data_IF_843221197471
#
_entry.id   IF_843221197471
#
_cell.length_a   1.000
_cell.length_b   1.000
_cell.length_c   1.000
_cell.angle_alpha   90.00
_cell.angle_beta   90.00
_cell.angle_gamma   90.00
#
_symmetry.space_group_name_H-M   'P 1'
#
loop_
_entity.id
_entity.type
_entity.pdbx_description
1 polymer ?
#
# COMPACT_ATOMS: atom_id res chain seq x y z
N UNK A 1 24.91 13.62 -5.45
CA UNK A 1 24.14 14.43 -6.28
C UNK A 1 22.29 15.77 -6.37
N UNK A 2 21.92 14.71 -5.97
CA UNK A 2 20.40 15.39 -5.50
C UNK A 2 20.61 16.08 -4.42
N UNK A 3 20.85 15.31 -3.03
CA UNK A 3 20.93 15.94 -1.77
C UNK A 3 22.23 17.22 -2.40
N UNK A 4 23.32 17.45 -2.47
CA UNK A 4 24.01 18.49 -3.01
C UNK A 4 22.95 19.32 -3.67
N UNK A 5 22.64 19.59 -5.01
CA UNK A 5 21.67 20.24 -5.47
C UNK A 5 20.80 21.48 -4.76
N UNK A 6 20.20 20.19 -3.67
CA UNK A 6 19.57 20.65 -2.27
C UNK A 6 20.10 21.75 -1.93
N UNK A 7 21.15 21.41 -1.13
CA UNK A 7 21.76 22.17 -0.29
C UNK A 7 22.73 23.45 -0.74
N UNK A 8 22.87 23.43 -2.63
CA UNK A 8 23.44 24.43 -3.31
C UNK A 8 22.24 25.81 -3.45
N UNK A 9 21.18 24.43 -3.81
CA UNK A 9 20.05 25.61 -4.56
C UNK A 9 19.14 26.67 -3.24
N UNK A 10 18.57 25.39 -1.96
CA UNK A 10 17.83 25.80 -1.40
C UNK A 10 18.14 26.21 -0.30
N UNK A 11 19.01 25.79 0.56
CA UNK A 11 19.74 25.57 1.40
C UNK A 11 21.16 26.88 1.72
N UNK A 12 22.02 26.80 1.13
CA UNK A 12 22.77 27.39 0.66
C UNK A 12 23.61 27.75 1.93
N UNK A 13 23.61 28.73 2.77
CA UNK A 13 24.06 29.18 4.11
C UNK A 13 22.95 28.50 5.04
N UNK A 14 21.92 28.84 5.42
CA UNK A 14 20.95 28.14 6.08
C UNK A 14 20.59 26.56 6.43
N UNK A 15 20.18 25.94 7.35
CA UNK A 15 20.03 24.58 8.20
C UNK A 15 18.73 24.18 7.34
N UNK A 16 18.17 22.62 7.20
CA UNK A 16 17.54 22.14 6.72
C UNK A 16 16.35 21.77 7.83
N UNK A 17 16.65 22.31 9.27
CA UNK A 17 15.74 22.27 10.03
C UNK A 17 14.56 23.55 10.79
N UNK A 18 15.76 24.14 10.45
CA UNK A 18 15.43 26.07 10.37
C UNK A 18 15.20 26.83 9.35
N UNK A 19 15.09 26.73 7.85
CA UNK A 19 15.22 27.50 6.93
C UNK A 19 13.22 27.33 6.88
N UNK A 20 13.22 28.28 6.58
CA UNK A 20 12.10 28.72 5.79
C UNK A 20 11.42 28.60 4.15
N UNK A 21 10.39 28.52 3.93
CA UNK A 21 10.82 28.17 2.40
C UNK A 21 10.87 29.66 1.40
N UNK A 22 11.69 29.36 0.99
CA UNK A 22 11.99 31.16 -0.10
C UNK A 22 10.80 31.35 -0.96
N UNK A 23 10.68 32.43 -0.97
CA UNK A 23 9.38 32.90 -2.23
C UNK A 23 9.52 32.46 -3.42
N UNK A 24 8.82 32.05 -4.18
CA UNK A 24 8.21 31.37 -5.50
C UNK A 24 9.06 29.99 -5.49
N UNK A 25 9.36 29.40 -3.95
CA UNK A 25 9.97 27.66 -4.26
C UNK A 25 8.81 27.08 -4.42
N UNK A 26 9.61 25.74 -5.18
CA UNK A 26 8.75 24.38 -5.72
C UNK A 26 7.65 24.08 -4.32
N UNK A 27 6.90 23.28 -5.06
CA UNK A 27 5.82 22.88 -4.13
C UNK A 27 6.04 21.45 -3.44
N UNK A 28 7.33 20.92 -4.58
CA UNK A 28 8.18 19.95 -3.73
C UNK A 28 8.93 19.72 -2.72
N UNK A 29 9.69 21.22 -2.57
CA UNK A 29 10.63 21.94 -1.78
C UNK A 29 9.50 22.36 -0.06
N UNK A 30 8.21 22.69 -0.47
CA UNK A 30 7.56 22.99 0.59
C UNK A 30 6.96 21.32 1.05
N UNK A 31 6.84 20.89 0.63
CA UNK A 31 6.64 19.37 1.01
C UNK A 31 7.72 19.00 1.56
N UNK A 32 9.02 19.09 0.98
CA UNK A 32 10.05 18.43 2.15
C UNK A 32 10.07 19.41 3.21
N UNK A 33 10.07 20.46 3.48
CA UNK A 33 10.18 21.26 4.73
C UNK A 33 9.11 21.18 5.47
N UNK A 34 7.46 20.66 5.26
CA UNK A 34 6.43 20.12 5.85
C UNK A 34 7.11 18.77 6.14
N UNK A 35 7.80 17.92 5.61
CA UNK A 35 8.16 16.47 6.21
C UNK A 35 8.97 16.42 7.51
N UNK A 36 9.49 17.92 8.02
CA UNK A 36 10.30 17.78 8.95
C UNK A 36 9.32 17.72 9.75
N UNK A 37 8.26 18.01 10.28
CA UNK A 37 6.98 17.32 11.72
C UNK A 37 6.42 16.05 11.81
N UNK A 38 7.18 15.12 10.66
CA UNK A 38 6.86 14.26 11.07
C UNK A 38 8.61 13.39 11.04
N UNK A 39 9.77 13.78 10.63
CA UNK A 39 10.75 13.32 10.28
C UNK A 39 11.47 13.60 11.69
N UNK A 40 11.22 14.71 12.56
CA UNK A 40 12.20 15.11 13.83
C UNK A 40 11.76 14.36 15.24
N UNK A 41 10.71 13.53 15.08
CA UNK A 41 9.92 12.64 16.29
C UNK A 41 10.54 11.40 16.04
N UNK A 42 10.96 10.97 14.52
CA UNK A 42 11.42 10.29 14.46
C UNK A 42 13.29 9.66 14.35
N UNK A 43 13.48 10.85 14.57
CA UNK A 43 15.59 10.27 14.80
C UNK A 43 16.21 11.16 16.16
N UNK A 44 17.21 10.70 16.12
CA UNK A 44 17.45 10.77 17.71
C UNK A 44 19.47 11.18 17.49
N UNK A 45 19.98 12.17 17.84
CA UNK A 45 21.26 12.16 17.83
C UNK A 45 22.17 11.42 18.75
N UNK A 46 23.04 10.62 18.58
CA UNK A 46 24.27 10.10 19.54
C UNK A 46 25.05 11.16 19.44
N UNK A 47 25.69 11.64 20.41
CA UNK A 47 26.54 12.53 20.73
C UNK A 47 27.88 12.21 21.23
N UNK A 48 28.72 12.49 20.34
CA UNK A 48 29.92 12.00 20.86
C UNK A 48 30.83 13.07 20.66
N UNK A 49 31.70 13.36 20.09
CA UNK A 49 32.68 14.56 20.07
C UNK A 49 32.00 16.07 19.72
N UNK A 50 30.63 15.83 19.11
CA UNK A 50 29.91 17.28 18.99
C UNK A 50 30.08 18.17 17.56
N UNK A 51 31.48 17.07 16.76
CA UNK A 51 31.86 18.15 15.39
C UNK A 51 31.24 18.51 14.45
N UNK A 52 30.32 17.30 14.05
CA UNK A 52 29.06 17.42 13.15
C UNK A 52 27.82 18.03 13.17
N UNK A 53 27.53 18.13 14.77
CA UNK A 53 25.92 18.90 15.24
C UNK A 53 26.20 20.33 15.29
N UNK A 54 25.33 20.67 14.78
CA UNK A 54 25.41 22.61 15.18
C UNK A 54 24.37 22.63 16.33
N UNK A 55 25.03 23.51 17.19
CA UNK A 55 24.83 23.61 18.21
C UNK A 55 23.49 23.83 18.04
N UNK A 56 22.84 25.12 17.47
CA UNK A 56 21.71 26.20 17.32
C UNK A 56 20.42 25.81 16.27
N UNK A 57 21.14 24.88 15.33
CA UNK A 57 20.35 24.25 14.36
C UNK A 57 19.74 22.69 13.99
N UNK A 58 20.42 21.88 14.74
CA UNK A 58 20.05 20.59 14.79
C UNK A 58 19.69 20.32 15.81
N UNK A 59 18.20 19.35 15.77
CA UNK A 59 17.22 19.03 16.93
C UNK A 59 17.93 17.91 17.77
N UNK A 60 19.09 18.31 18.17
CA UNK A 60 19.70 17.61 19.22
C UNK A 60 19.28 17.62 20.85
N UNK A 61 18.93 18.63 21.07
CA UNK A 61 17.79 18.43 22.31
C UNK A 61 16.33 18.15 22.04
N UNK A 62 16.57 16.70 22.07
CA UNK A 62 15.65 16.02 22.58
C UNK A 62 14.14 16.17 21.03
N UNK A 63 14.83 16.83 19.71
CA UNK A 63 14.06 17.14 18.77
C UNK A 63 13.98 18.53 18.82
N UNK A 64 14.68 19.10 19.30
CA UNK A 64 14.16 20.51 19.27
C UNK A 64 15.80 21.28 18.90
N UNK A 65 15.45 22.03 17.91
CA UNK A 65 17.28 23.17 18.04
C UNK A 65 17.21 24.17 19.11
N UNK A 66 18.42 24.59 19.68
CA UNK A 66 18.75 25.57 20.27
C UNK A 66 17.73 27.10 20.35
N UNK A 67 17.93 27.39 18.63
CA UNK A 67 17.19 28.33 18.21
C UNK A 67 15.32 28.39 18.40
N UNK A 68 14.90 27.44 18.25
CA UNK A 68 13.73 27.08 18.83
C UNK A 68 12.87 26.95 20.10
N UNK A 69 13.59 26.33 21.10
CA UNK A 69 13.84 26.69 22.46
C UNK A 69 14.02 27.87 23.05
N UNK A 70 14.64 28.55 22.58
CA UNK A 70 14.84 29.97 22.93
C UNK A 70 13.97 31.18 22.69
N UNK A 71 13.44 30.60 20.95
CA UNK A 71 12.40 31.36 20.43
C UNK A 71 13.18 32.59 19.80
N UNK A 72 14.62 32.66 19.46
CA UNK A 72 15.41 33.60 18.70
C UNK A 72 16.27 32.88 17.38
N UNK A 73 15.10 33.99 16.55
CA UNK A 73 15.20 33.69 14.89
C UNK A 73 16.74 33.74 14.78
N UNK A 74 17.06 32.49 13.37
CA UNK A 74 18.69 32.12 12.98
C UNK A 74 19.33 33.75 12.78
N UNK A 75 18.18 34.62 12.02
CA UNK A 75 19.04 35.85 11.70
C UNK A 75 19.62 36.92 13.00
N UNK A 76 19.34 36.37 14.10
CA UNK A 76 19.87 36.93 15.70
C UNK A 76 21.32 36.74 16.20
N UNK A 77 21.29 35.27 15.58
CA UNK A 77 22.61 34.53 16.48
C UNK A 77 24.04 35.02 15.75
N UNK A 78 23.97 35.80 14.46
CA UNK A 78 25.23 36.42 13.82
C UNK A 78 26.09 34.64 13.65
N UNK A 79 27.57 35.30 14.63
CA UNK A 79 28.44 34.72 14.63
C UNK A 79 28.32 33.03 14.92
N UNK A 80 27.33 33.00 15.76
CA UNK A 80 26.86 31.51 16.54
C UNK A 80 26.28 30.82 15.92
N UNK A 81 25.15 31.33 14.67
CA UNK A 81 24.86 30.23 13.89
C UNK A 81 25.71 29.12 13.22
N UNK A 82 27.12 29.37 13.00
CA UNK A 82 27.85 28.02 12.63
C UNK A 82 28.45 27.15 13.89
N UNK A 83 28.29 27.71 15.18
CA UNK A 83 28.64 27.46 16.06
C UNK A 83 28.31 25.21 16.09
N UNK A 84 29.08 24.85 16.25
CA UNK A 84 28.98 23.09 16.75
C UNK A 84 29.18 22.70 18.27
N UNK A 85 28.65 21.54 18.26
CA UNK A 85 27.81 21.30 19.83
C UNK A 85 29.99 20.70 20.48
N UNK A 86 30.56 20.39 19.54
CA UNK A 86 31.91 20.68 19.90
C UNK A 86 32.39 21.47 21.00
N UNK A 87 31.95 22.97 20.82
CA UNK A 87 32.52 23.65 21.86
C UNK A 87 31.74 23.36 23.24
N UNK A 88 30.83 22.78 23.55
CA UNK A 88 30.20 22.75 24.51
C UNK A 88 30.76 21.41 25.22
N UNK A 89 31.68 20.29 24.86
CA UNK A 89 32.08 19.37 25.14
C UNK A 89 33.29 19.36 25.28
N UNK A 90 33.83 18.67 26.01
CA UNK A 90 35.75 18.72 26.68
C UNK A 90 35.55 17.17 27.25
N UNK A 91 36.65 16.47 27.31
CA UNK A 91 37.32 15.25 27.51
C UNK A 91 36.27 14.52 27.56
N UNK A 92 35.21 14.27 26.69
CA UNK A 92 33.66 13.86 26.56
C UNK A 92 32.54 13.80 27.51
N UNK A 93 32.64 14.73 28.53
CA UNK A 93 31.57 15.44 29.27
C UNK A 93 31.61 16.91 28.88
N UNK A 94 30.05 17.69 29.25
CA UNK A 94 29.71 18.71 29.09
C UNK A 94 30.46 19.62 29.74
N UNK A 95 30.78 20.29 29.10
CA UNK A 95 31.89 21.56 29.77
C UNK A 95 30.79 23.21 29.76
N UNK A 96 30.38 23.31 30.58
CA UNK A 96 29.76 24.86 30.57
C UNK A 96 30.45 25.78 30.52
N UNK A 97 30.33 26.72 29.48
CA UNK A 97 30.97 27.90 29.18
C UNK A 97 30.65 28.91 30.27
N UNK A 98 31.99 29.72 30.66
CA UNK A 98 31.99 30.47 31.96
C UNK A 98 31.00 31.85 31.16
N UNK A 99 30.91 31.59 30.06
CA UNK A 99 29.75 33.06 29.66
C UNK A 99 28.68 32.36 28.66
N UNK A 100 28.05 31.24 29.41
CA UNK A 100 26.79 30.85 29.26
C UNK A 100 25.35 31.91 29.85
N UNK A 101 24.07 32.27 29.14
CA UNK A 101 23.16 33.18 28.95
C UNK A 101 22.66 33.12 29.84
N UNK A 102 22.28 34.20 30.69
CA UNK A 102 21.82 33.56 31.88
C UNK A 102 20.16 32.85 31.42
N UNK A 103 19.86 33.35 30.16
CA UNK A 103 18.40 33.08 29.67
C UNK A 103 18.56 31.80 28.93
N UNK A 104 19.67 31.14 29.00
CA UNK A 104 19.71 29.93 28.59
C UNK A 104 19.79 28.87 30.12
N UNK A 105 20.24 29.36 30.77
CA UNK A 105 20.61 28.17 32.00
C UNK A 105 19.19 27.81 32.50
N UNK A 106 18.04 26.97 32.38
CA UNK A 106 17.17 26.80 32.14
C UNK A 106 17.24 25.31 31.81
N UNK A 107 17.85 25.45 30.24
CA UNK A 107 18.12 24.55 29.23
C UNK A 107 19.49 23.48 29.48
N UNK A 108 20.18 24.51 30.58
CA UNK A 108 21.80 24.04 30.85
C UNK A 108 21.11 21.97 31.39
N UNK A 109 20.30 22.29 32.29
CA UNK A 109 20.00 20.96 33.19
C UNK A 109 19.63 19.96 31.78
N UNK A 110 18.49 20.17 30.93
CA UNK A 110 18.24 19.53 29.57
C UNK A 110 19.43 19.02 28.88
N UNK A 111 20.75 19.77 28.94
CA UNK A 111 21.19 19.18 27.94
C UNK A 111 22.61 18.61 28.50
N UNK A 112 22.61 18.76 29.81
CA UNK A 112 23.36 17.72 31.13
C UNK A 112 22.97 16.87 30.94
N UNK A 113 22.10 16.25 31.28
CA UNK A 113 20.96 14.71 30.96
C UNK A 113 21.48 14.23 29.86
N UNK A 114 21.99 14.29 28.66
CA UNK A 114 21.96 13.81 27.23
C UNK A 114 23.16 12.98 27.65
N UNK A 115 23.53 12.34 27.71
CA UNK A 115 24.64 11.59 27.66
C UNK A 115 25.91 11.67 25.95
N UNK A 116 27.03 11.81 26.42
CA UNK A 116 28.34 11.96 25.59
C UNK A 116 29.28 11.15 25.74
N UNK A 117 29.07 10.30 24.52
CA UNK A 117 29.54 8.94 23.96
C UNK A 117 31.26 9.17 24.22
N UNK A 118 32.40 10.15 24.37
CA UNK A 118 33.44 10.63 24.38
C UNK A 118 33.67 10.42 23.03
N UNK A 119 35.00 9.75 22.56
CA UNK A 119 35.78 9.66 21.40
C UNK A 119 34.89 9.13 20.47
N UNK A 120 34.69 9.46 19.12
CA UNK A 120 33.91 8.79 17.84
C UNK A 120 33.03 9.75 17.35
N UNK A 121 32.37 9.13 16.23
CA UNK A 121 31.83 10.05 15.61
C UNK A 121 30.64 10.00 15.71
N UNK A 122 29.86 11.22 15.58
CA UNK A 122 28.37 11.67 16.06
C UNK A 122 27.72 11.16 14.65
N UNK A 123 26.74 10.32 15.32
CA UNK A 123 25.62 9.71 14.63
C UNK A 123 24.05 10.00 14.51
N UNK A 124 23.40 10.41 13.71
CA UNK A 124 21.84 10.89 13.19
C UNK A 124 21.30 8.87 13.10
N UNK A 125 20.57 8.54 13.98
CA UNK A 125 20.32 7.17 14.24
C UNK A 125 18.69 7.82 14.14
N UNK A 126 17.82 6.59 13.28
CA UNK A 126 16.22 6.40 13.43
C UNK A 126 16.05 5.45 14.21
N UNK A 127 15.40 5.69 15.39
CA UNK A 127 15.27 4.36 16.23
C UNK A 127 14.49 3.60 15.93
N UNK A 128 12.83 4.08 14.68
CA UNK A 128 12.53 3.20 14.38
C UNK A 128 13.17 1.40 13.34
N UNK A 129 14.07 1.90 13.40
CA UNK A 129 15.07 0.88 12.45
C UNK A 129 15.89 0.13 13.43
N UNK A 130 15.88 -1.27 13.14
CA UNK A 130 16.24 -2.36 13.73
C UNK A 130 18.04 -2.14 13.22
N UNK A 131 18.29 -1.66 12.58
CA UNK A 131 20.22 -1.39 12.48
C UNK A 131 20.13 0.46 12.68
N UNK A 132 19.25 0.93 13.25
CA UNK A 132 19.70 2.27 14.04
C UNK A 132 19.78 3.12 12.72
N UNK A 133 19.85 3.22 11.27
CA UNK A 133 19.91 3.75 10.05
C UNK A 133 18.39 3.97 9.27
N UNK A 134 18.07 5.00 9.04
CA UNK A 134 17.03 5.38 8.29
C UNK A 134 17.41 4.57 6.64
N UNK A 135 16.64 3.28 6.74
CA UNK A 135 16.80 3.05 5.41
C UNK A 135 15.22 3.09 4.37
N UNK A 136 15.12 3.16 3.26
CA UNK A 136 13.69 3.09 2.38
C UNK A 136 13.01 2.39 2.98
N UNK A 137 13.15 0.94 3.13
CA UNK A 137 11.87 -0.20 3.13
C UNK A 137 11.41 -0.17 4.61
N UNK A 138 12.18 0.27 5.41
CA UNK A 138 11.84 0.85 6.93
C UNK A 138 10.60 1.72 7.52
N UNK A 139 11.64 2.82 6.69
CA UNK A 139 10.91 4.15 6.47
C UNK A 139 9.71 4.28 6.08
N UNK A 140 9.34 2.77 4.58
CA UNK A 140 7.83 3.10 4.31
C UNK A 140 7.05 2.44 5.24
N UNK A 141 7.65 1.51 5.16
CA UNK A 141 6.91 0.21 6.74
C UNK A 141 6.31 1.52 7.57
N UNK A 142 6.94 2.30 8.27
CA UNK A 142 7.01 3.30 9.51
C UNK A 142 5.67 4.53 9.12
N UNK A 143 5.98 4.60 7.32
CA UNK A 143 5.13 5.85 6.96
C UNK A 143 3.83 4.84 6.96
N UNK A 144 3.75 3.49 6.49
CA UNK A 144 2.55 2.79 6.28
C UNK A 144 1.84 2.27 7.61
N UNK A 145 2.12 2.29 8.39
CA UNK A 145 1.80 1.41 10.23
C UNK A 145 1.00 3.14 10.56
N UNK A 146 0.80 4.42 9.98
CA UNK A 146 -0.07 4.96 10.61
C UNK A 146 -1.13 4.10 10.36
N UNK A 147 -1.88 3.82 10.36
CA UNK A 147 -3.30 2.64 10.18
C UNK A 147 -4.29 3.50 8.86
N UNK A 148 -3.85 3.82 8.01
CA UNK A 148 -4.29 3.98 6.30
C UNK A 148 -4.87 2.55 5.72
N UNK A 149 -5.51 1.68 5.98
CA UNK A 149 -5.59 0.25 4.95
C UNK A 149 -6.06 1.47 3.34
N UNK A 150 -4.78 0.53 2.77
CA UNK A 150 -4.77 1.72 1.02
C UNK A 150 -6.35 1.45 0.67
N UNK A 151 -6.89 2.47 0.26
CA UNK A 151 -8.57 2.21 -0.29
C UNK A 151 -8.41 1.01 -1.56
N UNK A 152 -9.68 1.13 -1.07
CA UNK A 152 -9.61 -0.90 -1.67
C UNK A 152 -9.87 -0.96 -3.35
N UNK A 153 -10.03 0.37 -3.79
CA UNK A 153 -9.53 0.63 -5.54
C UNK A 153 -8.19 -0.29 -5.88
N UNK A 154 -7.23 0.04 -5.06
CA UNK A 154 -5.64 0.25 -5.28
C UNK A 154 -5.77 -1.22 -5.64
N UNK A 155 -5.92 -2.50 -5.43
CA UNK A 155 -5.94 -3.67 -5.63
C UNK A 155 -6.15 -4.01 -6.93
N UNK A 156 -7.26 -3.29 -7.62
CA UNK A 156 -7.84 -3.25 -9.32
C UNK A 156 -6.75 -2.63 -10.09
N UNK A 157 -6.13 -1.72 -9.29
CA UNK A 157 -5.04 -0.88 -9.97
C UNK A 157 -3.25 -1.66 -10.65
N UNK A 158 -2.96 -2.03 -9.28
CA UNK A 158 -2.03 -2.92 -9.00
C UNK A 158 -1.85 -4.19 -9.07
N UNK A 159 -2.61 -4.76 -10.39
CA UNK A 159 -2.97 -6.48 -10.75
C UNK A 159 -1.54 -6.91 -11.44
N UNK A 160 -1.28 -7.62 -11.70
CA UNK A 160 -0.78 -8.32 -12.56
C UNK A 160 -0.67 -8.06 -14.54
N UNK A 161 0.74 -7.72 -14.77
CA UNK A 161 0.15 -7.79 -16.25
C UNK A 161 -0.21 -6.08 -16.88
N UNK A 162 -0.55 -5.40 -15.49
CA UNK A 162 -0.82 -3.99 -15.69
C UNK A 162 0.52 -3.42 -16.50
N UNK A 163 -0.04 -1.82 -17.34
CA UNK A 163 0.95 -1.12 -17.51
C UNK A 163 1.20 -0.12 -16.65
N UNK A 164 2.30 -0.05 -16.25
CA UNK A 164 2.49 1.08 -14.94
C UNK A 164 1.86 2.69 -15.17
N UNK A 165 2.07 3.43 -16.11
CA UNK A 165 1.54 4.08 -17.21
C UNK A 165 -0.17 4.54 -16.76
N UNK A 166 -0.50 3.24 -17.28
CA UNK A 166 -2.09 3.54 -17.08
C UNK A 166 -2.69 3.17 -15.53
N UNK A 167 -1.87 2.09 -15.19
CA UNK A 167 -2.44 2.13 -13.86
C UNK A 167 -2.04 3.55 -12.95
N UNK A 168 -1.10 4.23 -13.10
CA UNK A 168 -0.57 5.49 -12.44
C UNK A 168 -1.76 6.59 -13.09
N UNK A 169 -2.22 6.87 -14.35
CA UNK A 169 -3.14 7.35 -14.83
C UNK A 169 -4.78 7.08 -14.31
N UNK A 170 -5.14 6.16 -13.87
CA UNK A 170 -6.64 5.59 -12.99
C UNK A 170 -6.28 5.97 -11.50
N UNK A 171 -4.84 5.65 -11.14
CA UNK A 171 -4.75 6.47 -10.04
C UNK A 171 -5.16 7.75 -9.53
N UNK A 172 -4.57 8.43 -10.56
CA UNK A 172 -4.92 9.93 -10.68
C UNK A 172 -7.39 10.06 -10.85
N UNK A 173 -7.19 9.67 -11.31
CA UNK A 173 -8.74 9.46 -12.00
C UNK A 173 -9.53 9.31 -10.24
N UNK A 174 -8.68 8.12 -9.59
CA UNK A 174 -9.58 7.57 -8.43
C UNK A 174 -9.53 8.58 -7.17
N UNK A 175 -8.55 9.81 -7.78
CA UNK A 175 -7.60 11.24 -6.38
C UNK A 175 -8.46 12.04 -7.25
N UNK A 176 -9.54 12.11 -8.00
CA UNK A 176 -9.78 13.51 -8.64
C UNK A 176 -8.66 14.67 -9.02
N UNK A 177 -7.93 13.73 -9.47
CA UNK A 177 -6.28 14.83 -9.53
C UNK A 177 -5.58 14.66 -11.08
N UNK A 178 -6.89 14.08 -12.36
CA UNK A 178 -6.36 14.68 -13.57
C UNK A 178 -6.68 16.05 -13.76
N UNK A 179 -5.75 16.25 -14.64
CA UNK A 179 -6.20 18.14 -15.53
C UNK A 179 -7.10 18.20 -16.03
N UNK A 180 -8.55 17.76 -15.59
CA UNK A 180 -10.05 17.92 -16.08
C UNK A 180 -9.80 19.26 -16.01
N UNK A 181 -10.69 19.57 -17.46
CA UNK A 181 -11.63 21.01 -17.93
C UNK A 181 -12.05 21.76 -16.48
N UNK A 182 -12.93 21.33 -15.53
CA UNK A 182 -13.16 21.75 -14.60
C UNK A 182 -12.43 22.26 -13.32
N UNK A 183 -11.17 21.29 -13.44
CA UNK A 183 -9.55 21.62 -12.62
C UNK A 183 -9.32 22.85 -13.12
N UNK A 184 -9.14 22.76 -14.49
CA UNK A 184 -8.46 24.28 -14.96
C UNK A 184 -9.25 25.36 -14.69
N UNK A 185 -10.67 25.33 -15.09
CA UNK A 185 -11.20 26.65 -15.12
C UNK A 185 -11.18 27.10 -13.71
N UNK A 186 -11.56 26.16 -12.39
CA UNK A 186 -11.07 26.92 -11.03
C UNK A 186 -9.54 27.09 -11.16
N UNK A 187 -8.67 27.08 -11.87
CA UNK A 187 -7.32 27.40 -11.84
C UNK A 187 -7.20 28.98 -12.61
N UNK A 188 -8.14 29.26 -13.64
CA UNK A 188 -8.51 30.41 -14.67
C UNK A 188 -7.44 30.07 -15.85
N UNK A 189 -7.20 29.14 -16.14
CA UNK A 189 -6.41 28.46 -17.15
C UNK A 189 -7.31 28.58 -18.62
N UNK A 190 -8.42 28.19 -18.05
CA UNK A 190 -9.91 28.43 -19.75
C UNK A 190 -10.85 28.51 -18.89
N UNK A 191 -11.39 28.86 -20.00
CA UNK A 191 -13.19 30.14 -19.81
C UNK A 191 -14.41 29.06 -20.26
N UNK A 192 -13.95 27.77 -20.98
CA UNK A 192 -14.76 26.55 -20.95
C UNK A 192 -14.33 25.30 -20.47
N UNK A 193 -16.07 24.70 -19.67
CA UNK A 193 -15.28 23.63 -18.73
C UNK A 193 -16.37 22.08 -19.71
N UNK A 194 -16.76 22.43 -20.84
CA UNK A 194 -17.98 21.73 -21.38
C UNK A 194 -16.83 20.43 -21.76
N UNK A 195 -17.16 19.34 -21.35
CA UNK A 195 -16.72 17.82 -21.74
C UNK A 195 -16.22 17.86 -23.33
N UNK A 196 -15.32 17.71 -23.64
CA UNK A 196 -15.00 17.30 -25.28
C UNK A 196 -15.27 16.70 -25.85
N UNK A 197 -15.78 15.37 -25.14
CA UNK A 197 -15.95 14.05 -25.96
C UNK A 197 -17.65 14.07 -25.94
N UNK A 198 -18.11 14.65 -24.98
CA UNK A 198 -20.09 14.39 -25.28
C UNK A 198 -20.62 15.69 -25.49
N UNK A 199 -19.74 16.96 -25.42
CA UNK A 199 -20.50 18.44 -25.66
C UNK A 199 -21.59 18.54 -24.66
N UNK A 200 -21.45 17.93 -23.71
CA UNK A 200 -23.35 18.49 -22.95
C UNK A 200 -22.97 18.71 -21.72
N UNK A 201 -22.07 18.39 -20.86
CA UNK A 201 -21.73 18.34 -19.01
C UNK A 201 -20.08 18.79 -19.12
N UNK A 202 -19.77 19.41 -17.73
CA UNK A 202 -19.00 19.70 -16.97
C UNK A 202 -17.47 18.92 -16.88
N UNK A 203 -16.71 18.90 -17.40
CA UNK A 203 -15.62 17.69 -17.77
C UNK A 203 -15.08 17.54 -15.91
N UNK A 204 -15.24 16.44 -15.16
CA UNK A 204 -14.83 16.30 -14.29
C UNK A 204 -14.22 14.71 -14.36
N UNK A 205 -13.28 14.46 -13.24
CA UNK A 205 -12.92 12.93 -13.56
C UNK A 205 -14.16 11.92 -13.80
N UNK A 206 -15.10 11.99 -12.86
CA UNK A 206 -16.43 11.28 -13.28
C UNK A 206 -17.26 11.42 -14.43
N UNK A 207 -17.77 12.46 -14.83
CA UNK A 207 -18.26 12.61 -15.86
C UNK A 207 -17.30 12.09 -16.95
N UNK A 208 -15.72 12.36 -17.21
CA UNK A 208 -15.18 12.52 -18.58
C UNK A 208 -15.01 10.97 -18.51
N UNK A 209 -15.55 9.93 -17.56
CA UNK A 209 -15.28 8.56 -17.41
C UNK A 209 -16.44 7.68 -17.01
N UNK A 210 -17.48 8.48 -16.27
CA UNK A 210 -18.27 7.62 -16.37
C UNK A 210 -19.70 7.88 -16.21
N UNK A 211 -19.89 9.00 -16.76
CA UNK A 211 -21.06 9.74 -17.04
C UNK A 211 -21.34 10.57 -18.34
N UNK A 212 -19.85 10.34 -19.12
CA UNK A 212 -20.20 10.94 -20.62
C UNK A 212 -20.85 9.75 -21.13
N UNK A 213 -21.36 10.32 -22.14
CA UNK A 213 -22.27 9.61 -22.97
C UNK A 213 -21.39 8.44 -24.07
N UNK A 214 -20.41 9.47 -24.19
CA UNK A 214 -19.54 8.91 -25.02
C UNK A 214 -18.54 7.98 -24.53
N UNK A 215 -18.00 7.85 -23.37
CA UNK A 215 -17.17 6.90 -22.48
C UNK A 215 -17.84 5.94 -21.67
N UNK A 216 -19.31 6.20 -21.38
CA UNK A 216 -20.46 5.46 -21.03
C UNK A 216 -20.28 4.05 -22.19
N UNK A 217 -21.00 4.35 -23.23
CA UNK A 217 -21.27 3.68 -24.39
C UNK A 217 -20.40 2.45 -24.39
N UNK A 218 -18.32 3.01 -24.46
CA UNK A 218 -17.63 2.41 -24.85
C UNK A 218 -17.13 1.06 -23.10
N UNK A 219 -17.15 2.06 -22.32
CA UNK A 219 -17.52 0.83 -20.87
C UNK A 219 -18.18 -0.30 -21.38
N UNK A 220 -19.46 0.41 -20.98
CA UNK A 220 -20.65 -0.53 -21.14
C UNK A 220 -20.61 -2.23 -22.50
N UNK A 221 -19.91 -1.60 -23.37
CA UNK A 221 -19.22 -2.88 -24.38
C UNK A 221 -18.50 -3.32 -23.99
N UNK A 222 -17.35 -3.29 -23.12
CA UNK A 222 -16.49 -3.84 -22.47
C UNK A 222 -16.74 -4.77 -21.27
N UNK A 223 -17.54 -4.21 -20.64
CA UNK A 223 -18.03 -4.87 -19.86
C UNK A 223 -19.91 -5.83 -19.86
N UNK A 224 -20.43 -5.53 -21.32
CA UNK A 224 -21.00 -6.54 -22.33
C UNK A 224 -19.89 -8.00 -22.50
N UNK A 225 -18.97 -7.98 -23.13
CA UNK A 225 -17.68 -8.76 -23.44
C UNK A 225 -17.04 -9.27 -22.12
N UNK A 226 -17.18 -8.94 -21.21
CA UNK A 226 -17.11 -9.73 -19.76
C UNK A 226 -18.34 -10.34 -19.04
N UNK A 227 -19.29 -10.36 -20.02
CA UNK A 227 -20.97 -10.83 -19.74
C UNK A 227 -21.63 -10.58 -18.12
N UNK A 228 -21.10 -9.20 -17.73
CA UNK A 228 -21.74 -8.27 -17.26
C UNK A 228 -22.43 -7.20 -17.53
N UNK A 229 -24.09 -7.69 -16.79
CA UNK A 229 -24.93 -7.05 -17.31
C UNK A 229 -25.06 -5.82 -16.77
N UNK A 230 -25.00 -6.16 -15.24
CA UNK A 230 -25.05 -4.73 -14.69
C UNK A 230 -24.21 -3.38 -14.95
N UNK A 231 -25.06 -2.33 -14.69
CA UNK A 231 -24.16 -0.90 -15.13
C UNK A 231 -22.98 -0.50 -14.56
N UNK A 232 -22.23 0.33 -14.73
CA UNK A 232 -20.86 0.79 -14.31
C UNK A 232 -21.44 1.98 -13.38
N UNK A 233 -21.35 2.12 -12.12
CA UNK A 233 -21.73 3.81 -11.41
C UNK A 233 -21.21 4.70 -12.11
N UNK A 234 -21.85 5.73 -12.04
CA UNK A 234 -21.48 7.30 -11.96
C UNK A 234 -20.28 8.19 -11.24
N UNK A 235 -19.92 7.77 -10.42
CA UNK A 235 -19.07 8.14 -9.47
C UNK A 235 -17.70 7.02 -9.24
N UNK A 236 -16.82 7.56 -9.16
CA UNK A 236 -15.62 6.90 -8.50
C UNK A 236 -15.27 6.23 -7.08
N UNK A 237 -16.02 7.08 -6.53
CA UNK A 237 -16.66 6.93 -5.11
C UNK A 237 -17.20 5.19 -4.75
N UNK A 238 -18.02 5.09 -5.83
CA UNK A 238 -18.41 3.97 -5.72
C UNK A 238 -18.23 2.65 -6.85
N UNK A 239 -17.24 2.93 -7.70
CA UNK A 239 -16.80 2.08 -8.63
C UNK A 239 -16.23 1.22 -7.65
N UNK A 240 -15.19 1.28 -6.75
CA UNK A 240 -14.47 0.57 -6.18
C UNK A 240 -15.91 -1.14 -5.72
N UNK A 241 -16.43 0.13 -4.67
CA UNK A 241 -17.54 -1.25 -3.96
C UNK A 241 -18.24 -2.01 -5.16
N UNK A 242 -18.63 -1.70 -6.39
CA UNK A 242 -19.74 -2.30 -7.28
C UNK A 242 -18.55 -3.16 -7.90
N UNK A 243 -17.11 -2.81 -8.45
CA UNK A 243 -16.02 -3.63 -8.35
C UNK A 243 -15.83 -5.16 -7.92
N UNK A 244 -15.49 -5.12 -6.61
CA UNK A 244 -15.55 -6.31 -5.39
C UNK A 244 -17.21 -6.99 -5.34
N UNK A 245 -17.94 -6.28 -5.68
CA UNK A 245 -19.58 -6.97 -5.80
C UNK A 245 -20.01 -7.72 -7.00
N UNK A 246 -19.26 -7.05 -8.06
CA UNK A 246 -19.50 -7.95 -9.49
C UNK A 246 -18.54 -9.04 -9.89
N UNK A 247 -17.46 -9.50 -9.51
CA UNK A 247 -16.16 -10.00 -10.20
C UNK A 247 -15.21 -10.55 -8.32
N UNK A 248 -15.97 -12.31 -8.23
CA UNK A 248 -14.78 -12.80 -7.31
C UNK A 248 -13.56 -13.79 -8.20
N UNK A 249 -14.45 -14.23 -8.92
CA UNK A 249 -13.16 -15.46 -9.74
C UNK A 249 -11.68 -14.95 -10.29
N UNK A 250 -10.83 -15.23 -10.33
CA UNK A 250 -9.15 -14.71 -10.05
C UNK A 250 -9.43 -14.01 -11.69
N UNK A 251 -9.54 -15.21 -12.73
CA UNK A 251 -9.35 -14.87 -14.32
C UNK A 251 -9.71 -13.71 -14.50
N UNK A 252 -12.02 -13.22 -14.25
CA UNK A 252 -12.37 -12.56 -14.69
C UNK A 252 -12.06 -10.54 -13.93
N UNK A 253 -11.56 -11.16 -12.97
CA UNK A 253 -10.87 -9.69 -12.34
C UNK A 253 -9.42 -9.29 -12.86
N UNK A 254 -8.37 -10.31 -13.44
CA UNK A 254 -7.32 -10.33 -13.96
C UNK A 254 -7.73 -9.21 -15.16
N UNK A 255 -8.95 -9.22 -16.13
CA UNK A 255 -9.11 -8.68 -17.39
C UNK A 255 -9.76 -8.03 -16.74
N UNK A 256 -11.25 -7.75 -15.97
CA UNK A 256 -11.37 -6.33 -15.86
C UNK A 256 -10.60 -5.28 -14.77
N UNK A 257 -9.76 -5.64 -14.47
CA UNK A 257 -8.44 -4.65 -14.12
C UNK A 257 -7.82 -4.34 -15.56
N UNK A 258 -7.92 -4.94 -16.13
CA UNK A 258 -7.06 -4.23 -17.68
C UNK A 258 -8.08 -3.79 -18.64
N UNK A 259 -8.75 -4.23 -18.37
CA UNK A 259 -10.15 -3.06 -19.07
C UNK A 259 -10.27 -1.82 -18.07
N UNK A 260 -10.61 -1.64 -16.75
CA UNK A 260 -10.67 -0.52 -16.20
C UNK A 260 -9.21 0.71 -16.56
N UNK A 261 -7.83 -0.04 -16.35
CA UNK A 261 -6.81 0.67 -16.49
C UNK A 261 -6.67 1.29 -18.22
N UNK A 262 -6.71 0.17 -19.11
CA UNK A 262 -6.69 0.46 -20.83
C UNK A 262 -8.04 1.30 -20.96
N UNK A 263 -9.06 1.46 -20.73
CA UNK A 263 -10.42 2.25 -20.37
C UNK A 263 -10.28 3.97 -20.16
N UNK A 264 -9.58 4.12 -18.99
CA UNK A 264 -9.43 5.27 -18.65
C UNK A 264 -7.92 6.04 -19.49
N UNK A 265 -7.29 5.27 -19.12
CA UNK A 265 -6.36 5.66 -19.93
C UNK A 265 -6.29 6.23 -21.55
N UNK A 266 -6.76 5.53 -22.65
CA UNK A 266 -7.44 5.56 -24.32
C UNK A 266 -8.87 6.64 -23.61
N UNK A 267 -9.56 6.83 -23.20
CA UNK A 267 -10.64 8.18 -22.44
C UNK A 267 -9.74 8.88 -22.52
N UNK A 268 -8.80 9.38 -21.93
CA UNK A 268 -8.05 10.18 -21.56
C UNK A 268 -7.23 10.78 -22.31
N UNK A 269 -6.81 10.24 -23.31
CA UNK A 269 -5.70 9.93 -24.30
C UNK A 269 -6.56 10.29 -25.64
N UNK A 270 -7.61 10.28 -26.18
CA UNK A 270 -9.09 10.60 -27.02
C UNK A 270 -9.10 11.97 -26.58
N UNK A 271 -9.64 12.35 -25.31
CA UNK A 271 -9.90 13.74 -24.73
C UNK A 271 -8.85 14.52 -25.45
N UNK A 272 -7.45 14.03 -24.97
CA UNK A 272 -6.34 15.38 -25.56
C UNK A 272 -5.93 15.10 -26.73
N UNK A 273 -6.77 14.44 -27.56
CA UNK A 273 -5.75 14.00 -29.24
C UNK A 273 -7.17 15.61 -30.21
N UNK A 274 -8.53 14.83 -29.30
CA UNK A 274 -9.45 16.29 -29.36
C UNK A 274 -9.46 17.93 -29.56
N UNK A 275 -8.28 17.83 -28.03
CA UNK A 275 -7.71 19.22 -27.49
C UNK A 275 -6.86 19.81 -28.64
N UNK A 276 -5.80 18.60 -28.36
CA UNK A 276 -4.59 19.35 -28.79
C UNK A 276 -4.14 18.95 -30.45
N UNK A 277 -4.47 17.99 -30.69
CA UNK A 277 -4.92 17.49 -32.51
C UNK A 277 -5.91 17.97 -33.66
N UNK A 278 -6.87 17.88 -33.31
CA UNK A 278 -8.05 18.19 -33.55
C UNK A 278 -8.63 16.66 -34.48
N UNK A 279 -8.43 15.51 -33.43
CA UNK A 279 -8.38 14.09 -33.97
C UNK A 279 -9.76 13.37 -33.20
N UNK A 280 -10.54 13.32 -33.70
CA UNK A 280 -11.49 12.38 -32.80
C UNK A 280 -12.03 10.85 -33.67
N UNK A 281 -11.63 9.79 -32.75
CA UNK A 281 -11.95 8.36 -32.82
C UNK A 281 -13.65 8.05 -32.80
N UNK A 282 -13.96 7.64 -33.25
CA UNK A 282 -15.52 7.17 -33.45
C UNK A 282 -15.54 5.85 -31.96
N UNK A 283 -16.41 5.77 -31.38
CA UNK A 283 -16.64 5.39 -29.83
C UNK A 283 -16.14 3.19 -30.28
N UNK A 284 -16.94 3.30 -31.44
CA UNK A 284 -16.58 1.37 -31.43
C UNK A 284 -14.90 1.40 -31.65
N UNK A 285 -14.50 2.31 -32.58
CA UNK A 285 -13.02 2.17 -33.45
C UNK A 285 -12.83 2.04 -32.09
N UNK A 286 -12.92 2.85 -30.83
CA UNK A 286 -11.72 3.40 -29.71
C UNK A 286 -12.04 1.99 -28.71
N UNK A 287 -13.38 1.60 -28.56
CA UNK A 287 -13.66 -0.37 -27.88
C UNK A 287 -12.72 -1.50 -28.58
N UNK A 288 -12.58 -0.95 -29.97
CA UNK A 288 -11.75 -2.14 -30.55
C UNK A 288 -10.15 -2.06 -30.27
N UNK A 289 -9.78 -0.67 -30.09
CA UNK A 289 -8.28 -0.23 -29.77
C UNK A 289 -7.90 -0.83 -28.72
N UNK A 290 -9.32 -0.31 -27.42
CA UNK A 290 -9.08 -1.00 -26.06
C UNK A 290 -8.83 -2.41 -25.88
N UNK A 291 -9.61 -3.54 -26.89
CA UNK A 291 -9.92 -4.79 -26.89
C UNK A 291 -7.91 -5.44 -26.75
N UNK A 292 -7.68 -4.81 -28.51
CA UNK A 292 -6.85 -5.25 -29.25
C UNK A 292 -5.70 -4.82 -27.98
N UNK A 293 -5.31 -3.77 -27.53
CA UNK A 293 -4.45 -3.97 -26.10
C UNK A 293 -4.19 -4.63 -25.23
N UNK A 294 -5.28 -4.89 -25.04
CA UNK A 294 -5.58 -5.55 -23.56
C UNK A 294 -5.45 -7.02 -24.10
N UNK A 295 -6.08 -7.60 -25.66
CA UNK A 295 -5.16 -9.18 -26.14
C UNK A 295 -3.77 -9.08 -26.50
N UNK A 296 -3.16 -8.10 -27.01
CA UNK A 296 -1.88 -8.31 -27.04
C UNK A 296 -1.14 -8.19 -25.94
N UNK A 297 -1.13 -7.68 -24.74
CA UNK A 297 -1.01 -7.63 -23.26
C UNK A 297 -1.20 -8.69 -22.94
N UNK A 298 -2.53 -9.57 -22.97
CA UNK A 298 -2.68 -10.79 -22.34
C UNK A 298 -2.04 -12.34 -23.14
N UNK A 299 -1.65 -12.07 -24.46
CA UNK A 299 -1.08 -12.79 -25.61
C UNK A 299 0.21 -13.65 -24.71
N UNK A 300 -0.20 -15.08 -25.19
CA UNK A 300 1.12 -15.57 -24.47
C UNK A 300 1.14 -16.08 -22.95
N UNK A 301 0.48 -15.24 -22.11
CA UNK A 301 0.03 -15.45 -20.70
C UNK A 301 -0.83 -16.95 -20.26
N UNK A 302 -0.23 -17.84 -19.97
CA UNK A 302 -1.47 -19.26 -20.27
C UNK A 302 -2.17 -18.77 -18.83
N UNK A 303 -3.52 -19.10 -18.96
CA UNK A 303 -4.62 -18.64 -17.65
C UNK A 303 -4.75 -20.58 -17.24
N UNK A 304 -4.19 -21.05 -16.27
CA UNK A 304 -4.51 -22.39 -15.86
C UNK A 304 -5.66 -22.60 -14.82
N UNK A 305 -6.73 -22.98 -15.53
CA UNK A 305 -7.90 -23.29 -14.39
C UNK A 305 -9.06 -24.25 -15.24
N UNK A 306 -9.87 -24.71 -14.11
CA UNK A 306 -11.52 -25.84 -15.18
C UNK A 306 -11.79 -24.62 -16.45
N UNK A 307 -12.16 -25.16 -16.79
CA UNK A 307 -12.38 -24.34 -17.87
C UNK A 307 -14.26 -24.66 -17.92
N UNK A 308 -14.95 -23.07 -17.92
CA UNK A 308 -16.33 -23.32 -18.27
C UNK A 308 -16.29 -22.58 -19.62
N UNK A 309 -17.99 -22.74 -20.52
CA UNK A 309 -18.47 -22.37 -21.85
C UNK A 309 -18.50 -20.56 -21.24
N UNK A 310 -18.51 -19.52 -20.24
CA UNK A 310 -18.53 -18.87 -19.84
C UNK A 310 -17.03 -18.44 -19.89
N UNK A 311 -16.31 -18.96 -19.57
CA UNK A 311 -14.60 -18.21 -19.37
C UNK A 311 -14.33 -18.88 -20.89
N UNK A 312 -14.24 -19.33 -21.27
CA UNK A 312 -13.86 -19.64 -22.83
C UNK A 312 -14.65 -18.30 -24.08
N UNK A 313 -15.23 -17.85 -23.52
CA UNK A 313 -16.18 -16.79 -24.18
C UNK A 313 -16.05 -15.58 -23.90
N UNK A 314 -15.37 -15.13 -22.43
CA UNK A 314 -14.73 -14.43 -21.94
C UNK A 314 -13.25 -14.30 -23.10
N UNK A 315 -12.55 -15.14 -22.47
CA UNK A 315 -11.12 -15.32 -23.24
C UNK A 315 -11.44 -15.30 -24.37
N UNK A 316 -11.84 -15.69 -25.46
CA UNK A 316 -12.24 -15.51 -27.16
C UNK A 316 -12.57 -13.84 -27.25
N UNK A 317 -13.48 -13.48 -26.53
CA UNK A 317 -13.48 -12.00 -26.12
C UNK A 317 -12.56 -10.96 -26.46
N UNK A 318 -11.36 -11.28 -25.55
CA UNK A 318 -10.04 -10.55 -24.92
C UNK A 318 -8.77 -11.23 -25.96
N UNK A 319 -8.95 -12.34 -26.43
CA UNK A 319 -7.88 -13.27 -27.44
C UNK A 319 -6.80 -13.76 -26.15
N UNK A 320 -7.18 -13.79 -25.36
CA UNK A 320 -6.52 -14.59 -24.27
C UNK A 320 -6.58 -16.21 -24.43
N UNK A 321 -5.72 -17.07 -24.14
CA UNK A 321 -5.38 -18.30 -23.94
C UNK A 321 -5.77 -18.74 -22.64
N UNK A 322 -6.87 -19.78 -22.70
CA UNK A 322 -7.06 -20.33 -21.41
C UNK A 322 -5.90 -22.29 -21.44
N UNK A 323 -5.71 -22.46 -20.25
CA UNK A 323 -5.31 -24.08 -20.56
C UNK A 323 -5.91 -25.04 -19.46
N UNK A 324 -6.02 -25.80 -19.98
CA UNK A 324 -7.07 -26.33 -19.34
C UNK A 324 -6.76 -27.20 -18.06
N UNK A 325 -6.91 -26.91 -16.51
CA UNK A 325 -6.08 -27.36 -15.75
C UNK A 325 -6.60 -29.16 -15.77
N UNK A 326 -5.75 -30.37 -15.83
CA UNK A 326 -6.54 -32.00 -15.84
C UNK A 326 -6.82 -31.62 -14.42
N UNK A 327 -7.90 -32.01 -14.12
CA UNK A 327 -8.52 -32.73 -12.87
C UNK A 327 -7.42 -34.02 -12.86
N UNK A 328 -6.28 -33.67 -11.58
CA UNK A 328 -5.29 -34.54 -11.36
C UNK A 328 -6.34 -35.26 -9.67
N UNK A 329 -7.61 -36.20 -10.53
CA UNK A 329 -8.15 -37.64 -9.06
C UNK A 329 -6.45 -37.71 -8.50
N UNK A 330 -6.34 -37.49 -7.73
CA UNK A 330 -5.47 -37.87 -6.66
C UNK A 330 -6.53 -38.92 -5.66
N UNK A 331 -6.69 -40.40 -5.87
CA UNK A 331 -6.99 -41.40 -4.91
C UNK A 331 -6.26 -40.80 -4.15
N UNK A 332 -6.95 -40.54 -3.07
CA UNK A 332 -6.92 -40.50 -1.47
C UNK A 332 -7.63 -41.86 -0.61
N UNK A 333 -6.42 -42.68 -0.34
CA UNK A 333 -6.68 -43.60 0.47
C UNK A 333 -6.73 -43.29 1.86
N UNK A 334 -7.27 -43.28 2.21
CA UNK A 334 -7.16 -43.35 4.13
C UNK A 334 -6.26 -44.97 4.56
N UNK A 335 -5.10 -44.40 5.02
CA UNK A 335 -3.68 -45.19 5.27
C UNK A 335 -4.13 -45.56 6.50
N UNK A 336 -4.27 -46.95 7.18
CA UNK A 336 -4.53 -47.11 8.76
C UNK A 336 -3.17 -46.88 9.11
N UNK A 337 -3.32 -46.51 10.71
CA UNK A 337 -1.84 -46.29 11.34
C UNK A 337 -1.38 -48.08 11.74
N UNK A 338 -0.20 -47.82 12.38
CA UNK A 338 0.38 -48.99 12.97
C UNK A 338 -0.15 -49.79 13.71
N UNK A 339 0.31 -51.30 13.88
CA UNK A 339 -0.82 -52.22 14.30
C UNK A 339 -0.68 -51.37 15.70
N UNK A 340 -1.62 -51.60 17.17
CA UNK A 340 -2.16 -50.95 17.93
C UNK A 340 -1.79 -49.66 18.56
N UNK A 341 -1.72 -49.16 16.55
CA UNK A 341 -1.52 -47.74 17.30
C UNK A 341 -2.96 -47.11 16.77
N UNK A 342 -3.42 -45.85 16.93
CA UNK A 342 -4.88 -44.39 17.29
C UNK A 342 -4.23 -43.86 16.08
N UNK A 343 -5.66 -43.47 15.34
CA UNK A 343 -5.28 -42.37 14.14
C UNK A 343 -6.01 -41.53 14.48
N UNK A 344 -6.55 -40.25 14.30
CA UNK A 344 -7.39 -38.70 14.93
C UNK A 344 -7.22 -38.20 13.72
N UNK A 345 -8.73 -38.14 12.98
CA UNK A 345 -9.25 -37.39 11.92
C UNK A 345 -9.45 -36.22 12.18
N UNK A 346 -9.51 -35.15 11.86
CA UNK A 346 -10.07 -33.76 12.42
C UNK A 346 -10.40 -33.05 11.17
N UNK A 347 -11.54 -32.24 11.10
CA UNK A 347 -12.52 -31.29 10.57
C UNK A 347 -13.09 -29.62 11.10
N UNK A 348 -12.36 -28.55 10.04
CA UNK A 348 -13.57 -27.51 10.32
C UNK A 348 -14.24 -27.24 9.39
N UNK A 349 -15.29 -26.43 9.84
CA UNK A 349 -16.37 -26.00 8.54
C UNK A 349 -16.71 -24.90 9.44
N UNK A 350 -16.80 -23.83 8.07
CA UNK A 350 -17.40 -22.41 8.37
C UNK A 350 -18.81 -22.29 7.37
N UNK A 351 -19.80 -22.13 7.82
CA UNK A 351 -20.82 -21.33 7.48
C UNK A 351 -21.03 -19.77 7.49
N UNK A 352 -21.68 -19.04 6.67
CA UNK A 352 -22.26 -17.58 6.46
C UNK A 352 -21.57 -16.81 8.31
N UNK A 353 -22.97 -17.70 8.96
CA UNK A 353 -22.53 -17.06 10.37
C UNK A 353 -22.46 -18.22 12.07
N UNK A 354 -22.16 -19.08 11.21
CA UNK A 354 -21.35 -20.49 12.31
C UNK A 354 -20.27 -20.98 12.02
N UNK A 355 -19.31 -21.52 12.72
CA UNK A 355 -18.45 -22.39 12.53
C UNK A 355 -18.65 -24.26 12.94
N UNK A 356 -18.06 -24.95 12.78
CA UNK A 356 -18.47 -26.19 13.18
C UNK A 356 -16.91 -26.69 13.36
N UNK A 357 -16.46 -27.38 14.40
CA UNK A 357 -15.62 -28.16 14.01
C UNK A 357 -15.24 -29.65 14.75
N UNK A 358 -15.27 -30.77 14.70
CA UNK A 358 -14.69 -32.31 15.00
C UNK A 358 -13.73 -33.09 14.64
N UNK A 359 -13.79 -34.19 15.52
CA UNK A 359 -12.53 -35.55 15.52
C UNK A 359 -12.99 -36.67 15.29
N UNK A 360 -12.54 -37.45 14.93
CA UNK A 360 -12.67 -38.85 15.04
C UNK A 360 -11.26 -39.54 15.26
N UNK A 361 -11.57 -40.79 16.09
CA UNK A 361 -10.41 -41.91 16.79
C UNK A 361 -10.79 -42.76 15.63
N UNK A 362 -9.84 -43.58 15.27
CA UNK A 362 -9.99 -44.95 14.70
C UNK A 362 -8.65 -45.78 15.01
N UNK A 363 -8.90 -47.25 14.96
CA UNK A 363 -7.49 -47.96 15.09
C UNK A 363 -6.72 -48.47 13.87
N UNK A 364 -6.11 -49.57 13.42
CA UNK A 364 -5.45 -49.85 12.68
C UNK A 364 -6.66 -50.95 11.52
N UNK A 365 -7.85 -50.82 12.00
CA UNK A 365 -8.59 -51.89 10.96
C UNK A 365 -9.73 -50.60 10.55
N UNK A 366 -9.33 -49.86 10.50
CA UNK A 366 -10.47 -48.22 10.42
C UNK A 366 -11.93 -48.22 11.61
N UNK A 367 -12.09 -49.37 12.10
CA UNK A 367 -12.93 -48.89 13.39
C UNK A 367 -12.89 -48.00 14.63
N UNK A 368 -14.15 -47.38 14.45
CA UNK A 368 -14.40 -46.08 15.05
C UNK A 368 -14.41 -46.49 16.83
N UNK A 369 -13.54 -45.45 17.31
CA UNK A 369 -13.50 -45.85 18.89
C UNK A 369 -14.27 -44.43 19.72
N UNK A 370 -14.14 -43.22 18.84
CA UNK A 370 -14.55 -42.48 19.68
C UNK A 370 -14.20 -40.86 18.66
N UNK A 371 -15.58 -39.76 18.97
CA UNK A 371 -15.41 -38.56 18.18
C UNK A 371 -16.06 -37.55 18.40
N UNK A 372 -15.56 -36.49 18.77
CA UNK A 372 -16.03 -35.09 19.52
C UNK A 372 -16.39 -34.25 18.40
N UNK A 373 -17.31 -33.62 18.64
CA UNK A 373 -17.83 -32.56 17.65
C UNK A 373 -18.44 -31.21 18.72
N UNK A 374 -17.92 -29.81 17.76
CA UNK A 374 -18.41 -28.61 18.87
C UNK A 374 -19.29 -27.52 17.88
N UNK A 375 -19.38 -26.57 18.30
CA UNK A 375 -19.83 -25.68 17.20
C UNK A 375 -18.84 -24.13 18.14
N UNK A 376 -18.14 -23.35 17.49
CA UNK A 376 -17.38 -21.65 17.79
C UNK A 376 -18.03 -20.63 16.84
N UNK A 377 -18.12 -19.99 17.30
CA UNK A 377 -17.98 -18.60 16.59
C UNK A 377 -16.87 -17.65 16.27
N UNK A 378 -16.08 -18.60 16.10
CA UNK A 378 -14.67 -18.34 15.22
C UNK A 378 -14.88 -17.45 13.96
N UNK A 379 -14.31 -16.82 12.99
CA UNK A 379 -14.66 -15.82 11.58
C UNK A 379 -13.90 -16.58 11.24
N UNK A 380 -12.82 -17.56 11.45
CA UNK A 380 -11.89 -18.84 10.58
C UNK A 380 -11.71 -19.68 9.90
N UNK A 381 -12.08 -20.49 9.41
CA UNK A 381 -11.86 -21.82 8.55
C UNK A 381 -10.85 -22.42 9.57
N UNK A 382 -9.68 -21.69 9.45
CA UNK A 382 -8.27 -21.89 10.34
C UNK A 382 -8.07 -21.83 11.33
N UNK A 383 -8.68 -21.86 11.81
CA UNK A 383 -9.07 -21.48 13.67
C UNK A 383 -10.05 -22.88 14.09
N UNK A 384 -11.23 -23.06 12.75
CA UNK A 384 -11.75 -24.10 13.68
C UNK A 384 -11.55 -25.39 12.88
N UNK A 385 -10.06 -26.08 12.13
CA UNK A 385 -9.49 -27.06 11.99
C UNK A 385 -8.67 -27.15 13.13
N UNK A 386 -7.89 -26.39 13.43
CA UNK A 386 -7.04 -26.11 15.10
C UNK A 386 -7.56 -26.65 15.41
N UNK A 387 -9.03 -26.15 15.96
CA UNK A 387 -9.68 -26.39 16.72
C UNK A 387 -10.58 -27.77 17.08
N UNK A 388 -10.64 -28.66 15.81
CA UNK A 388 -11.01 -30.32 15.74
C UNK A 388 -9.75 -30.70 15.93
N UNK A 389 -8.43 -30.79 15.37
CA UNK A 389 -7.40 -30.90 16.11
C UNK A 389 -7.11 -31.03 17.48
N UNK A 390 -7.58 -30.01 18.10
CA UNK A 390 -7.54 -29.51 19.45
C UNK A 390 -8.49 -30.48 20.44
N UNK A 391 -9.69 -30.59 20.09
CA UNK A 391 -10.55 -31.58 20.54
C UNK A 391 -10.18 -32.98 20.44
N UNK A 392 -9.80 -33.11 19.42
CA UNK A 392 -9.27 -34.71 19.05
C UNK A 392 -7.93 -35.41 20.32
N UNK A 393 -7.26 -34.45 20.49
CA UNK A 393 -6.34 -34.46 21.49
C UNK A 393 -6.67 -34.72 22.85
N UNK A 394 -7.68 -33.55 22.67
CA UNK A 394 -8.04 -33.43 24.65
C UNK A 394 -9.41 -34.52 24.58
N UNK A 395 -9.77 -35.26 23.90
CA UNK A 395 -10.70 -36.58 24.16
C UNK A 395 -9.59 -37.80 24.16
N UNK A 396 -8.54 -38.26 23.30
CA UNK A 396 -7.49 -38.77 23.62
C UNK A 396 -6.97 -39.08 25.02
N UNK A 397 -6.52 -37.79 25.43
CA UNK A 397 -6.15 -37.73 26.71
C UNK A 397 -7.06 -38.09 27.89
N UNK A 398 -8.32 -37.88 27.71
CA UNK A 398 -9.32 -37.96 28.42
C UNK A 398 -9.75 -39.28 28.66
N UNK A 399 -9.70 -40.16 27.57
CA UNK A 399 -9.91 -41.75 27.59
C UNK A 399 -8.60 -42.35 27.58
N UNK A 400 -7.24 -41.93 28.01
CA UNK A 400 -6.36 -42.58 28.07
C UNK A 400 -5.91 -43.40 26.76
N UNK A 401 -6.39 -43.13 25.12
CA UNK A 401 -5.83 -43.59 24.17
C UNK A 401 -4.31 -42.42 23.92
N UNK A 402 -3.62 -43.57 23.41
CA UNK A 402 -2.56 -43.10 23.00
C UNK A 402 -2.84 -43.06 21.19
N UNK A 403 -3.22 -41.60 21.04
CA UNK A 403 -2.96 -41.19 19.51
C UNK A 403 -1.84 -40.81 19.31
N UNK A 404 -1.33 -41.45 18.02
CA UNK A 404 -0.05 -41.64 17.51
C UNK A 404 0.10 -40.84 16.22
N UNK A 405 -1.01 -40.51 15.41
CA UNK A 405 -1.16 -39.98 14.04
C UNK A 405 -2.66 -39.30 14.05
N UNK A 406 -2.30 -38.40 13.66
CA UNK A 406 -2.66 -37.30 13.34
C UNK A 406 -2.92 -36.79 11.75
N UNK A 407 -4.23 -36.88 11.25
CA UNK A 407 -4.78 -36.32 9.83
C UNK A 407 -5.81 -35.52 9.53
N UNK A 408 -5.49 -34.61 8.95
CA UNK A 408 -6.48 -33.19 8.82
C UNK A 408 -6.25 -32.88 7.33
N UNK A 409 -7.20 -32.54 6.67
CA UNK A 409 -6.82 -32.29 4.51
C UNK A 409 -6.26 -30.97 4.59
N UNK A 410 -6.16 -30.25 5.60
CA UNK A 410 -5.29 -28.84 5.73
C UNK A 410 -4.12 -29.30 5.06
N UNK A 411 -3.81 -28.36 4.37
CA UNK A 411 -2.08 -28.33 3.26
C UNK A 411 -1.85 -27.13 3.71
N UNK A 412 -0.47 -26.72 4.08
CA UNK A 412 0.02 -25.75 4.12
C UNK A 412 0.27 -25.03 2.40
N UNK A 413 -0.34 -24.21 2.13
CA UNK A 413 0.05 -23.33 0.77
C UNK A 413 0.76 -22.39 1.28
#
# INVERSE_FOLDING_TARGET
>A
MWAEWIRKRYLRKGHIWNCQPPNGCTSSWRQILKSRNWIIPNIRYIIFEGANISLWNDPWLNGRCLSQATGREFLHLGPLSTSFLSTLIKDGKWDKPNRWPMDLDPLWTEISEIEVGGKGPDLLIWPPSRKGYLNRREAMKHLSNSSIDPPSWTKWLWQPYQVPKHSFLAWQFFHNKISSLSRLFKKGLVTDQTCTLCKAGNEDADHLALQCAYSRFILQRLLSDMLIKSRAPRSFTLLSPWLDATISHPFKKTILASIISNFLWFIWQERNNRIFRDKSTHKVHLCHKIKAEISLRLQGIPFIMEISPELSSIAANFGVTLVDRPATTVPVQWIPPELSWLKANSDGSLSEDRGGYGALIRNERGDFLIGVAGQCGLPSINLLEFKGLLAGLEIGIQMHLDISYFDNDWRIE
#
